data_IF_373259978823
#
_entry.id   IF_373259978823
#
_cell.length_a   1.000
_cell.length_b   1.000
_cell.length_c   1.000
_cell.angle_alpha   90.00
_cell.angle_beta   90.00
_cell.angle_gamma   90.00
#
_symmetry.space_group_name_H-M   'P 1'
#
loop_
_entity.id
_entity.type
_entity.pdbx_description
1 polymer ?
#
# COMPACT_ATOMS: atom_id res chain seq x y z
N UNK A 1 -1.43 -25.64 -0.01
CA UNK A 1 -2.71 -24.58 -0.23
C UNK A 1 -2.12 -23.41 -0.46
N UNK A 2 -2.77 -22.49 -1.82
CA UNK A 2 -2.44 -21.65 -2.44
C UNK A 2 -1.98 -20.36 -1.44
N UNK A 3 -0.69 -19.94 -1.67
CA UNK A 3 -0.61 -18.22 -1.28
C UNK A 3 -1.99 -17.47 -1.38
N UNK A 4 -2.37 -17.27 -2.76
CA UNK A 4 -3.68 -16.32 -2.84
C UNK A 4 -4.57 -16.61 -2.11
N UNK A 5 -4.99 -17.82 -1.48
CA UNK A 5 -5.98 -18.54 -0.88
C UNK A 5 -5.69 -18.14 0.42
N UNK A 6 -4.48 -18.06 1.22
CA UNK A 6 -4.20 -17.28 2.48
C UNK A 6 -4.30 -16.40 2.54
N UNK A 7 -4.12 -15.18 1.98
CA UNK A 7 -3.77 -13.75 1.85
C UNK A 7 -6.01 -13.67 1.38
N UNK A 8 -6.25 -14.41 0.98
CA UNK A 8 -8.02 -13.82 1.10
C UNK A 8 -8.24 -14.18 2.50
N UNK A 9 -7.85 -15.46 2.83
CA UNK A 9 -8.61 -15.42 4.07
C UNK A 9 -8.27 -14.95 5.24
N UNK A 10 -7.07 -14.28 5.22
CA UNK A 10 -6.74 -13.45 6.29
C UNK A 10 -7.24 -11.72 5.78
N UNK A 11 -7.27 -11.72 4.72
CA UNK A 11 -8.21 -10.71 4.60
C UNK A 11 -10.03 -10.50 5.67
N UNK A 12 -10.47 -11.94 4.73
CA UNK A 12 -11.39 -11.85 5.22
C UNK A 12 -12.19 -11.88 6.92
N UNK A 13 -10.60 -12.43 7.40
CA UNK A 13 -10.32 -12.45 9.05
C UNK A 13 -10.40 -10.86 9.36
N UNK A 14 -9.16 -10.23 9.08
CA UNK A 14 -9.42 -8.75 8.80
C UNK A 14 -10.63 -7.93 8.84
N UNK A 15 -11.39 -8.81 7.89
CA UNK A 15 -12.89 -7.77 7.88
C UNK A 15 -13.87 -7.94 8.85
N UNK A 16 -13.32 -9.41 9.45
CA UNK A 16 -14.30 -9.79 10.44
C UNK A 16 -13.91 -9.08 11.80
N UNK A 17 -12.69 -8.54 12.08
CA UNK A 17 -11.92 -8.34 12.94
C UNK A 17 -12.60 -6.76 12.68
N UNK A 18 -12.82 -5.68 11.66
CA UNK A 18 -13.34 -4.56 11.81
C UNK A 18 -14.74 -4.56 11.88
N UNK A 19 -15.00 -5.51 11.47
CA UNK A 19 -16.84 -5.91 11.54
C UNK A 19 -17.16 -6.40 12.97
N UNK A 20 -16.25 -6.39 13.62
CA UNK A 20 -16.86 -6.54 15.16
C UNK A 20 -16.37 -5.40 15.99
N UNK A 21 -15.69 -4.34 15.47
CA UNK A 21 -15.53 -3.43 16.41
C UNK A 21 -16.58 -2.28 16.53
N UNK A 22 -16.19 -1.43 17.49
CA UNK A 22 -17.32 -0.74 17.83
C UNK A 22 -17.23 0.42 17.14
N UNK A 23 -18.39 1.52 17.22
CA UNK A 23 -17.95 2.67 16.86
C UNK A 23 -17.14 3.41 17.69
N UNK A 24 -16.94 3.35 19.12
CA UNK A 24 -16.28 4.81 19.99
C UNK A 24 -14.75 3.64 19.37
N UNK A 25 -14.69 2.51 19.45
CA UNK A 25 -12.96 2.27 19.08
C UNK A 25 -12.69 2.52 17.77
N UNK A 26 -13.67 2.43 16.67
CA UNK A 26 -12.92 3.06 15.35
C UNK A 26 -12.61 4.62 15.51
N UNK A 27 -13.70 5.40 16.60
CA UNK A 27 -13.34 6.62 17.24
C UNK A 27 -12.16 7.24 17.66
N UNK A 28 -11.79 6.13 18.67
CA UNK A 28 -10.49 6.58 19.35
C UNK A 28 -9.47 6.43 18.74
N UNK A 29 -9.29 5.52 17.69
CA UNK A 29 -8.39 4.94 16.54
C UNK A 29 -7.98 6.12 15.53
N UNK A 30 -9.22 6.55 15.13
CA UNK A 30 -9.20 8.09 14.38
C UNK A 30 -8.38 9.03 15.53
N UNK A 31 -9.20 9.55 16.41
CA UNK A 31 -8.25 10.22 17.37
C UNK A 31 -7.01 10.00 17.97
N UNK A 32 -6.47 9.25 18.15
CA UNK A 32 -5.07 8.68 18.58
C UNK A 32 -4.26 9.05 17.10
N UNK A 33 -4.61 8.65 16.37
CA UNK A 33 -3.81 8.80 15.33
C UNK A 33 -3.82 9.67 13.99
N UNK A 34 -4.95 10.61 14.77
CA UNK A 34 -5.67 12.28 14.37
C UNK A 34 -5.56 11.96 12.53
N UNK A 35 -6.10 9.97 12.26
CA UNK A 35 -6.48 10.00 10.90
C UNK A 35 -7.35 10.73 10.05
N UNK A 36 -6.88 11.19 8.64
CA UNK A 36 -7.99 12.14 8.19
C UNK A 36 -7.68 11.74 6.66
N UNK A 37 -8.53 12.53 5.45
CA UNK A 37 -8.18 12.21 3.95
C UNK A 37 -6.48 12.68 4.17
N UNK A 38 -6.29 13.72 4.78
CA UNK A 38 -4.74 14.07 4.15
C UNK A 38 -4.16 12.94 4.67
N UNK A 39 -4.05 12.19 5.71
CA UNK A 39 -2.94 11.40 6.52
C UNK A 39 -2.68 9.97 5.35
N UNK A 40 -4.37 9.42 4.35
CA UNK A 40 -4.51 8.50 3.67
C UNK A 40 -3.36 8.66 2.53
N UNK A 41 -3.39 9.78 1.99
CA UNK A 41 -2.60 10.56 0.84
C UNK A 41 -1.62 10.26 0.94
N UNK A 42 -0.97 10.25 2.40
CA UNK A 42 0.47 10.21 2.72
C UNK A 42 1.04 9.48 2.68
N UNK A 43 1.09 8.27 2.37
CA UNK A 43 1.58 6.75 2.51
C UNK A 43 1.89 6.86 0.65
N UNK A 44 0.65 7.29 -0.14
CA UNK A 44 0.55 7.02 -1.45
C UNK A 44 1.51 7.72 -2.03
N UNK A 45 1.73 9.17 -1.39
CA UNK A 45 2.89 9.94 -1.81
C UNK A 45 4.27 9.47 -2.04
N UNK A 46 4.68 9.18 -0.46
CA UNK A 46 5.84 8.59 0.04
C UNK A 46 6.12 7.21 -0.64
N UNK A 47 5.13 6.50 -1.40
CA UNK A 47 5.68 5.24 -1.79
C UNK A 47 6.37 6.07 -3.41
N UNK A 48 5.79 7.01 -4.12
CA UNK A 48 6.04 7.54 -5.24
C UNK A 48 7.27 8.25 -4.97
N UNK A 49 7.54 9.14 -3.96
CA UNK A 49 8.94 9.97 -3.66
C UNK A 49 9.84 9.04 -3.34
N UNK A 50 10.10 7.80 -2.23
CA UNK A 50 10.69 7.12 -1.81
C UNK A 50 11.60 5.96 -3.08
N UNK A 51 10.49 5.70 -4.19
CA UNK A 51 10.58 4.99 -5.12
C UNK A 51 11.39 5.71 -6.00
N UNK A 52 11.34 7.18 -6.74
CA UNK A 52 12.22 8.11 -7.52
C UNK A 52 13.24 8.41 -6.89
N UNK A 53 13.31 8.67 -5.48
CA UNK A 53 14.61 8.37 -4.73
C UNK A 53 15.59 7.24 -4.89
N UNK A 54 14.90 6.64 -4.58
CA UNK A 54 15.74 4.91 -4.66
C UNK A 54 16.44 4.68 -6.24
N UNK A 55 15.62 4.65 -7.07
CA UNK A 55 15.96 4.94 -8.29
C UNK A 55 16.93 5.77 -8.48
N UNK A 56 16.84 7.00 -8.66
CA UNK A 56 18.15 7.81 -8.87
C UNK A 56 19.24 7.46 -8.26
N UNK A 57 19.30 6.85 -6.79
CA UNK A 57 20.22 5.80 -6.41
C UNK A 57 20.93 4.95 -6.87
N UNK A 58 19.96 4.08 -7.77
CA UNK A 58 20.34 3.37 -8.03
C UNK A 58 20.52 1.93 -7.61
N UNK A 59 19.63 1.34 -6.66
CA UNK A 59 19.53 0.39 -5.49
C UNK A 59 19.27 -0.87 -5.91
N UNK A 60 20.16 -1.28 -7.09
CA UNK A 60 19.70 -2.84 -7.78
C UNK A 60 18.89 -3.66 -6.98
N UNK A 61 19.99 -3.99 -5.78
CA UNK A 61 19.36 -4.83 -4.67
C UNK A 61 18.13 -4.47 -4.50
N UNK A 62 17.35 -3.67 -4.25
CA UNK A 62 15.94 -3.45 -3.74
C UNK A 62 15.15 -3.75 -5.17
N UNK A 63 15.66 -4.61 -6.31
CA UNK A 63 15.01 -5.12 -7.20
C UNK A 63 14.54 -6.47 -6.72
N UNK A 64 15.41 -7.45 -6.24
CA UNK A 64 15.37 -8.70 -5.84
C UNK A 64 14.20 -8.75 -4.79
N UNK A 65 14.19 -7.97 -4.04
CA UNK A 65 12.96 -7.75 -3.22
C UNK A 65 11.16 -7.06 -3.48
N UNK A 66 11.69 -6.80 -4.57
CA UNK A 66 10.03 -6.36 -5.30
C UNK A 66 9.20 -7.22 -5.30
N UNK A 67 9.19 -8.87 -5.67
CA UNK A 67 8.33 -9.73 -6.11
C UNK A 67 7.63 -9.85 -4.54
N UNK A 68 8.28 -10.04 -3.00
CA UNK A 68 8.02 -10.21 -1.92
C UNK A 68 7.11 -9.22 -1.47
N UNK A 69 7.74 -7.78 -2.05
CA UNK A 69 6.98 -6.20 -1.38
C UNK A 69 5.57 -6.39 -2.23
N UNK A 70 5.74 -6.34 -3.80
CA UNK A 70 4.22 -6.30 -4.26
C UNK A 70 3.54 -7.62 -3.69
N UNK A 71 3.33 -8.68 -3.46
CA UNK A 71 2.93 -9.64 -2.09
C UNK A 71 2.41 -8.96 -0.87
N UNK A 72 2.97 -8.55 -0.31
CA UNK A 72 2.54 -7.59 0.92
C UNK A 72 1.78 -6.97 0.65
N UNK A 73 2.15 -6.10 -0.35
CA UNK A 73 1.39 -4.62 -0.67
C UNK A 73 -0.07 -4.84 -1.34
N UNK A 74 -0.39 -6.11 -2.23
CA UNK A 74 -1.72 -6.43 -2.44
C UNK A 74 -2.27 -7.39 -1.53
N UNK A 75 -1.44 -7.85 -0.08
CA UNK A 75 -3.01 -8.57 0.73
C UNK A 75 -2.80 -7.46 1.34
N UNK A 76 -1.67 -6.14 2.16
CA UNK A 76 -2.49 -5.35 2.82
C UNK A 76 -3.65 -4.31 2.14
N UNK A 77 -3.35 -4.22 0.58
CA UNK A 77 -4.31 -3.44 0.07
C UNK A 77 -5.59 -4.26 0.11
N UNK A 78 -5.86 -5.37 0.05
CA UNK A 78 -7.06 -6.16 -0.08
C UNK A 78 -7.47 -6.40 1.26
N UNK A 79 -6.62 -6.36 2.80
CA UNK A 79 -7.43 -5.82 3.78
C UNK A 79 -7.64 -4.82 4.25
N UNK A 80 -7.31 -3.75 3.59
CA UNK A 80 -7.51 -2.49 4.13
C UNK A 80 -8.55 -2.25 3.33
N UNK A 81 -9.28 -2.21 1.98
CA UNK A 81 -10.32 -2.22 0.96
C UNK A 81 -11.58 -3.56 1.88
N UNK A 82 -11.70 -4.35 1.85
CA UNK A 82 -12.16 -5.49 2.87
C UNK A 82 -12.84 -5.40 4.05
N UNK A 83 -11.52 -4.77 4.93
CA UNK A 83 -11.98 -3.70 6.68
C UNK A 83 -13.04 -2.57 6.00
N UNK A 84 -12.27 -1.58 5.18
CA UNK A 84 -13.03 -0.72 4.86
C UNK A 84 -14.44 -1.11 4.26
N UNK A 85 -14.60 -1.43 3.61
CA UNK A 85 -16.77 -2.23 2.98
C UNK A 85 -16.64 -2.77 4.06
N UNK A 86 -16.69 -3.69 5.08
CA UNK A 86 -17.13 -4.09 6.25
C UNK A 86 -17.49 -2.88 7.08
N UNK A 87 -16.73 -1.92 7.36
CA UNK A 87 -17.02 -1.60 8.41
C UNK A 87 -18.28 0.04 8.03
N UNK A 88 -17.95 0.75 6.80
CA UNK A 88 -19.15 0.67 6.23
C UNK A 88 -20.43 0.18 6.02
N UNK A 89 -20.33 -1.39 5.67
CA UNK A 89 -21.59 -1.74 5.88
C UNK A 89 -22.41 -1.67 6.99
N UNK A 90 -21.64 -1.53 7.96
CA UNK A 90 -21.59 -1.89 9.55
C UNK A 90 -22.63 -0.54 10.27
N UNK A 91 -21.79 0.46 10.02
CA UNK A 91 -22.02 1.45 10.71
C UNK A 91 -22.62 2.44 10.11
N UNK A 92 -22.78 2.45 8.75
CA UNK A 92 -23.26 3.07 7.73
C UNK A 92 -22.26 4.59 7.66
N UNK A 93 -21.33 4.64 7.86
CA UNK A 93 -20.34 6.01 8.38
C UNK A 93 -19.20 5.65 7.66
N UNK A 94 -18.90 6.96 6.42
CA UNK A 94 -17.81 6.56 5.36
C UNK A 94 -16.17 6.89 6.87
N UNK A 95 -16.61 7.49 7.53
CA UNK A 95 -15.41 8.70 8.52
C UNK A 95 -14.85 7.25 9.06
N UNK A 96 -16.19 6.49 9.85
CA UNK A 96 -15.61 5.02 10.13
C UNK A 96 -14.44 4.23 9.49
N UNK A 97 -14.59 3.79 7.89
CA UNK A 97 -14.00 3.61 7.40
C UNK A 97 -12.78 3.97 7.21
N UNK A 98 -12.22 4.98 7.99
CA UNK A 98 -10.92 5.69 7.49
C UNK A 98 -9.52 4.82 8.48
N UNK A 99 -9.84 3.92 9.62
CA UNK A 99 -8.83 3.05 9.71
C UNK A 99 -8.43 2.23 9.05
N UNK A 100 -9.57 0.91 8.74
CA UNK A 100 -8.91 0.07 7.47
C UNK A 100 -8.59 0.85 6.32
N UNK A 101 -9.10 2.35 5.39
CA UNK A 101 -8.76 2.57 4.47
C UNK A 101 -7.23 2.81 4.68
N UNK A 102 -7.03 3.25 5.84
CA UNK A 102 -5.08 3.86 6.14
C UNK A 102 -4.03 2.72 6.05
N UNK A 103 -4.67 1.55 6.35
CA UNK A 103 -3.64 0.28 5.89
C UNK A 103 -3.88 -0.11 4.48
N UNK A 104 -5.04 0.33 3.91
CA UNK A 104 -5.32 -0.07 1.89
C UNK A 104 -4.28 1.46 1.59
N UNK A 105 -4.43 2.31 1.69
CA UNK A 105 -3.35 3.27 1.43
C UNK A 105 -2.00 3.02 1.74
N UNK A 106 -1.31 2.29 2.85
CA UNK A 106 -0.11 1.77 2.51
C UNK A 106 -0.06 0.77 2.00
N UNK A 107 -1.09 -0.16 1.29
CA UNK A 107 -0.74 -1.04 0.44
C UNK A 107 -0.63 -0.50 -0.96
N UNK A 108 -1.34 0.19 -1.14
CA UNK A 108 -0.78 0.98 -2.01
C UNK A 108 0.44 1.91 -2.64
N UNK A 109 0.60 2.40 -1.47
CA UNK A 109 1.31 3.59 -1.18
C UNK A 109 3.38 2.15 -1.63
N UNK A 110 2.95 1.14 -0.90
CA UNK A 110 4.20 0.22 -1.08
C UNK A 110 4.35 0.12 -2.68
N UNK A 111 3.31 -0.21 -3.16
CA UNK A 111 2.85 -0.79 -4.85
C UNK A 111 3.27 0.35 -5.59
N UNK A 112 3.16 1.49 -5.06
CA UNK A 112 3.67 2.58 -5.67
C UNK A 112 5.28 3.05 -5.93
N UNK A 113 5.44 2.40 -4.85
CA UNK A 113 7.16 2.56 -4.64
C UNK A 113 8.02 1.49 -5.49
N UNK A 114 7.60 0.17 -5.38
CA UNK A 114 7.77 -1.07 -6.60
C UNK A 114 7.95 -0.25 -8.04
N UNK A 115 6.38 0.20 -8.01
CA UNK A 115 6.69 0.82 -9.76
C UNK A 115 7.11 1.90 -9.88
N UNK A 116 7.51 3.04 -9.55
CA UNK A 116 8.12 3.97 -9.14
C UNK A 116 9.50 3.68 -9.40
N UNK A 117 9.96 2.86 -8.10
CA UNK A 117 11.36 2.16 -8.98
C UNK A 117 12.16 1.40 -9.82
N UNK A 118 11.05 0.78 -10.40
CA UNK A 118 11.67 0.03 -11.27
C UNK A 118 10.78 0.48 -12.92
N UNK A 119 9.90 1.59 -12.90
CA UNK A 119 9.90 2.50 -14.25
C UNK A 119 11.64 3.13 -14.35
N UNK A 120 11.71 3.89 -13.29
CA UNK A 120 12.71 5.29 -12.83
C UNK A 120 14.27 4.46 -12.87
N UNK A 121 14.67 3.04 -13.15
CA UNK A 121 15.32 2.52 -12.81
C UNK A 121 15.84 1.45 -14.70
N UNK A 122 14.74 1.38 -15.22
CA UNK A 122 15.13 1.28 -16.64
C UNK A 122 15.07 2.25 -17.26
N UNK A 123 14.22 3.20 -17.03
CA UNK A 123 14.31 4.81 -17.99
C UNK A 123 16.02 5.00 -17.84
N UNK A 124 16.36 5.39 -16.46
CA UNK A 124 17.76 5.39 -16.63
C UNK A 124 19.09 4.57 -17.46
N UNK A 125 18.74 3.07 -17.35
CA UNK A 125 19.49 2.43 -17.51
C UNK A 125 19.51 2.41 -19.80
N UNK A 126 18.08 2.41 -19.91
CA UNK A 126 17.82 2.53 -21.20
C UNK A 126 18.51 3.55 -21.69
N UNK A 127 18.60 4.68 -21.16
CA UNK A 127 19.27 6.09 -21.33
C UNK A 127 21.27 6.01 -21.42
N UNK A 128 21.51 5.25 -20.27
CA UNK A 128 22.61 4.73 -20.37
C UNK A 128 23.29 4.47 -21.54
N UNK A 129 22.30 3.29 -21.99
CA UNK A 129 23.28 2.31 -23.25
C UNK A 129 23.00 2.82 -24.33
N UNK A 130 22.42 3.59 -24.81
CA UNK A 130 21.58 4.55 -25.75
C UNK A 130 23.06 5.53 -25.91
N UNK A 131 23.72 6.01 -24.94
CA UNK A 131 24.90 6.99 -25.36
C UNK A 131 26.03 6.09 -25.48
N UNK A 132 26.16 4.43 -24.79
CA UNK A 132 27.57 3.89 -25.10
C UNK A 132 26.96 3.64 -26.40
N UNK A 133 26.20 3.14 -27.04
CA UNK A 133 26.02 2.52 -28.87
C UNK A 133 26.51 4.29 -29.64
N UNK A 134 26.78 5.23 -29.14
CA UNK A 134 26.87 6.39 -30.01
C UNK A 134 28.10 7.21 -30.08
N UNK A 135 29.00 6.32 -28.88
CA UNK A 135 30.53 6.59 -28.75
C UNK A 135 31.32 5.66 -29.72
#
# INVERSE_FOLDING_TARGET
MDLKKRIVILAGAVGLFFYSATQEQLISVIADYNLGWYQLGLPIAWGVVLGGVCALLKFRWLLSWLPPVVLVASAITTMGIIGGVAVYVKHQLFVLALPPLQLGAVGIGLYLFAVSLTRLLGDIEARSSEKEKKS
#
